data_IF_346860562399
#
_entry.id   IF_346860562399
#
_cell.length_a   1.000
_cell.length_b   1.000
_cell.length_c   1.000
_cell.angle_alpha   90.00
_cell.angle_beta   90.00
_cell.angle_gamma   90.00
#
_symmetry.space_group_name_H-M   'P 1'
#
loop_
_entity.id
_entity.type
_entity.pdbx_description
1 polymer ?
#
# COMPACT_ATOMS: atom_id res chain seq x y z
N UNK A 1 43.91 -23.62 10.48
CA UNK A 1 44.98 -23.16 9.66
C UNK A 1 45.24 -24.20 8.78
N UNK A 2 44.40 -24.43 7.84
CA UNK A 2 44.84 -25.18 6.56
C UNK A 2 44.01 -24.55 5.33
N UNK A 3 44.84 -23.64 4.66
CA UNK A 3 44.05 -23.23 3.32
C UNK A 3 44.47 -24.69 2.15
N UNK A 4 42.87 -24.72 1.85
CA UNK A 4 42.72 -25.63 0.63
C UNK A 4 42.98 -24.76 -0.62
N UNK A 5 43.70 -24.60 -1.21
CA UNK A 5 44.22 -24.47 -2.54
C UNK A 5 42.80 -24.93 -3.59
N UNK A 6 41.90 -24.32 -4.33
CA UNK A 6 41.09 -24.31 -5.07
C UNK A 6 42.51 -24.25 -6.51
N UNK A 7 42.93 -25.33 -6.74
CA UNK A 7 43.67 -25.20 -8.49
C UNK A 7 43.23 -26.64 -9.09
N UNK A 8 42.74 -26.36 -10.24
CA UNK A 8 43.10 -27.25 -10.85
C UNK A 8 42.06 -27.60 -11.70
N UNK A 9 40.67 -27.35 -12.32
CA UNK A 9 40.24 -27.63 -13.38
C UNK A 9 40.48 -26.70 -14.65
N UNK A 10 41.57 -26.54 -15.29
CA UNK A 10 41.57 -25.65 -16.22
C UNK A 10 43.07 -26.43 -17.08
N UNK A 11 43.08 -27.54 -17.93
CA UNK A 11 44.03 -28.27 -18.34
C UNK A 11 43.61 -29.28 -18.89
N UNK A 12 42.84 -29.78 -20.01
CA UNK A 12 42.54 -31.37 -20.74
C UNK A 12 41.79 -30.61 -22.05
N UNK A 13 42.28 -29.94 -22.63
CA UNK A 13 42.15 -29.55 -24.10
C UNK A 13 43.43 -29.66 -25.14
N UNK A 14 44.55 -30.52 -25.03
CA UNK A 14 45.57 -30.52 -25.85
C UNK A 14 45.72 -31.91 -26.24
N UNK A 15 45.81 -32.23 -27.25
CA UNK A 15 46.22 -33.47 -27.80
C UNK A 15 45.06 -34.84 -28.43
N UNK A 16 44.54 -34.30 -29.08
CA UNK A 16 44.20 -35.39 -30.16
C UNK A 16 44.40 -35.20 -31.69
N UNK A 17 45.67 -35.14 -32.16
CA UNK A 17 46.40 -34.76 -33.37
C UNK A 17 47.54 -35.83 -33.62
N UNK A 18 46.98 -37.10 -33.95
CA UNK A 18 48.24 -37.24 -34.93
C UNK A 18 47.95 -38.70 -35.72
N UNK A 19 47.79 -39.03 -36.92
CA UNK A 19 47.75 -40.15 -37.97
C UNK A 19 46.27 -40.51 -38.62
N UNK A 20 46.47 -39.66 -39.49
CA UNK A 20 45.77 -40.36 -40.92
C UNK A 20 46.71 -39.80 -42.17
N UNK A 21 47.63 -40.55 -42.67
CA UNK A 21 47.94 -39.87 -44.20
C UNK A 21 46.90 -40.23 -45.13
N UNK A 22 46.43 -39.29 -45.64
CA UNK A 22 45.55 -39.17 -46.87
C UNK A 22 45.76 -37.34 -47.15
N UNK A 23 46.35 -37.19 -48.61
CA UNK A 23 46.46 -35.95 -48.98
C UNK A 23 45.04 -35.78 -49.83
N UNK A 24 44.08 -35.40 -49.51
CA UNK A 24 43.29 -34.93 -49.92
C UNK A 24 43.48 -33.25 -49.30
N UNK A 25 43.00 -32.03 -50.34
CA UNK A 25 43.20 -30.87 -50.58
C UNK A 25 42.62 -30.45 -48.92
N UNK A 26 43.49 -29.81 -48.17
CA UNK A 26 42.99 -29.41 -46.49
C UNK A 26 42.57 -28.44 -46.79
N UNK A 27 40.80 -28.74 -46.81
CA UNK A 27 40.03 -27.86 -46.16
C UNK A 27 39.93 -27.19 -45.11
N UNK A 28 39.74 -25.66 -44.89
CA UNK A 28 39.52 -25.21 -43.78
C UNK A 28 39.17 -25.63 -42.40
N UNK A 29 39.70 -26.18 -41.61
CA UNK A 29 38.98 -26.57 -40.38
C UNK A 29 38.99 -25.68 -39.49
N UNK A 30 37.63 -25.09 -38.91
CA UNK A 30 37.43 -24.56 -37.58
C UNK A 30 36.73 -25.38 -36.45
N UNK A 31 36.88 -24.49 -35.46
CA UNK A 31 35.96 -25.14 -34.22
C UNK A 31 35.08 -24.31 -33.29
N UNK A 32 33.58 -24.27 -33.27
CA UNK A 32 32.78 -23.79 -32.93
C UNK A 32 32.15 -24.15 -31.66
N UNK A 33 32.55 -23.65 -30.25
CA UNK A 33 32.11 -24.00 -29.64
C UNK A 33 30.75 -23.03 -28.35
N UNK A 34 30.40 -23.94 -27.79
CA UNK A 34 29.74 -23.12 -26.20
C UNK A 34 30.23 -23.84 -25.09
N UNK A 35 30.13 -23.53 -23.96
CA UNK A 35 30.72 -23.90 -22.64
C UNK A 35 29.23 -24.01 -21.63
N UNK A 36 29.48 -25.26 -21.09
CA UNK A 36 28.75 -26.00 -20.42
C UNK A 36 29.20 -25.92 -19.11
N UNK A 37 27.93 -26.61 -18.19
CA UNK A 37 28.44 -25.75 -16.80
C UNK A 37 27.44 -25.91 -15.52
N UNK A 38 27.73 -25.97 -14.47
CA UNK A 38 26.73 -26.23 -13.38
C UNK A 38 25.94 -24.81 -13.17
N UNK A 39 24.69 -24.83 -13.18
CA UNK A 39 23.77 -23.02 -12.87
C UNK A 39 22.76 -23.22 -11.67
N UNK A 40 22.61 -21.75 -11.09
CA UNK A 40 21.26 -22.48 -10.19
C UNK A 40 20.46 -22.54 -11.04
N UNK A 41 19.25 -22.94 -10.67
CA UNK A 41 18.23 -22.86 -11.14
C UNK A 41 17.60 -20.94 -11.43
N UNK A 42 16.69 -20.98 -12.80
CA UNK A 42 16.28 -19.22 -12.71
C UNK A 42 17.04 -18.33 -12.85
N UNK A 43 19.11 -18.60 -12.91
CA UNK A 43 19.41 -18.28 -12.89
C UNK A 43 19.66 -17.44 -14.66
N UNK A 44 21.00 -16.77 -14.26
CA UNK A 44 21.27 -16.18 -15.95
C UNK A 44 22.56 -16.88 -16.08
N UNK A 45 22.43 -17.67 -17.37
CA UNK A 45 23.75 -18.18 -18.06
C UNK A 45 24.06 -17.41 -19.18
N UNK A 46 25.19 -16.96 -19.13
CA UNK A 46 25.75 -16.27 -20.10
C UNK A 46 27.18 -17.17 -21.24
N UNK A 47 26.64 -17.50 -22.39
CA UNK A 47 27.31 -18.02 -22.80
C UNK A 47 28.58 -17.40 -24.15
N UNK A 48 29.62 -17.21 -24.43
CA UNK A 48 30.25 -17.15 -25.52
C UNK A 48 30.26 -17.97 -26.66
N UNK A 49 29.79 -17.68 -27.64
CA UNK A 49 30.35 -17.99 -29.24
C UNK A 49 31.39 -18.20 -29.26
N UNK A 50 32.28 -19.36 -29.06
CA UNK A 50 34.18 -19.16 -29.66
C UNK A 50 34.09 -20.05 -30.60
N UNK A 51 34.97 -18.94 -31.65
CA UNK A 51 35.35 -19.95 -33.00
C UNK A 51 36.70 -19.89 -33.10
N UNK A 52 37.64 -20.85 -33.13
CA UNK A 52 38.69 -20.66 -33.51
C UNK A 52 38.88 -21.65 -35.24
N UNK A 53 39.65 -20.65 -35.95
CA UNK A 53 40.43 -21.21 -37.32
C UNK A 53 39.25 -20.98 -38.15
N UNK A 54 38.63 -19.75 -38.48
CA UNK A 54 37.87 -19.68 -39.69
C UNK A 54 38.22 -18.29 -40.29
N UNK A 55 38.95 -18.68 -41.30
CA UNK A 55 40.08 -18.19 -42.01
C UNK A 55 39.28 -17.78 -43.50
N UNK A 56 38.91 -16.45 -43.84
CA UNK A 56 38.46 -15.73 -45.36
C UNK A 56 36.96 -15.93 -45.66
N UNK A 57 36.23 -15.59 -44.30
CA UNK A 57 34.76 -16.14 -43.69
C UNK A 57 34.37 -14.72 -44.50
N UNK A 58 33.11 -14.36 -45.20
CA UNK A 58 31.77 -13.43 -45.90
C UNK A 58 30.74 -13.79 -44.85
N UNK A 59 30.72 -15.41 -44.95
CA UNK A 59 29.57 -15.38 -44.35
C UNK A 59 29.06 -16.60 -43.06
N UNK A 60 28.35 -16.24 -42.24
CA UNK A 60 28.34 -17.27 -40.94
C UNK A 60 26.52 -17.65 -40.72
N UNK A 61 26.61 -18.62 -40.74
CA UNK A 61 25.16 -19.00 -40.27
C UNK A 61 25.01 -19.62 -39.08
N UNK A 62 25.12 -19.94 -37.79
CA UNK A 62 25.10 -20.48 -36.54
C UNK A 62 23.25 -20.50 -35.83
N UNK A 63 22.66 -21.43 -35.99
CA UNK A 63 21.70 -22.08 -35.21
C UNK A 63 21.85 -23.16 -33.84
N UNK A 64 21.45 -22.77 -32.31
CA UNK A 64 21.50 -23.48 -31.78
C UNK A 64 20.35 -23.82 -31.47
N UNK A 65 19.86 -24.89 -30.39
CA UNK A 65 18.66 -25.41 -30.25
C UNK A 65 18.61 -26.18 -28.64
N UNK A 66 17.91 -25.77 -27.74
CA UNK A 66 18.11 -26.36 -26.60
C UNK A 66 16.06 -26.42 -26.31
N UNK A 67 16.11 -27.47 -24.84
CA UNK A 67 14.75 -27.84 -24.21
C UNK A 67 14.41 -26.46 -23.72
N UNK A 68 12.99 -25.89 -24.24
CA UNK A 68 12.39 -25.05 -23.20
C UNK A 68 12.64 -25.07 -21.81
N UNK A 69 12.26 -26.16 -21.45
CA UNK A 69 12.60 -26.32 -19.55
C UNK A 69 14.43 -26.53 -19.27
N UNK A 70 14.76 -26.43 -20.34
CA UNK A 70 16.06 -26.40 -19.21
C UNK A 70 16.66 -24.79 -19.44
N UNK A 71 16.52 -24.21 -20.67
CA UNK A 71 16.89 -22.66 -21.23
C UNK A 71 15.82 -22.06 -21.48
N UNK A 72 15.80 -20.69 -21.45
CA UNK A 72 14.71 -19.98 -22.26
C UNK A 72 15.88 -18.23 -22.39
N UNK A 73 15.73 -18.01 -24.22
CA UNK A 73 16.40 -17.07 -24.15
C UNK A 73 16.03 -15.81 -23.87
N UNK A 74 17.31 -14.94 -23.39
CA UNK A 74 16.86 -14.04 -23.24
C UNK A 74 17.38 -12.45 -23.93
N UNK A 75 18.44 -12.80 -24.44
CA UNK A 75 19.51 -12.15 -25.24
C UNK A 75 20.53 -11.69 -25.93
N UNK A 76 21.00 -10.68 -26.89
CA UNK A 76 22.85 -11.47 -26.88
C UNK A 76 23.66 -9.79 -26.45
N UNK A 77 24.77 -10.00 -26.20
CA UNK A 77 25.63 -9.06 -26.39
C UNK A 77 26.67 -9.02 -26.48
N UNK A 78 27.86 -8.38 -26.53
CA UNK A 78 29.36 -8.40 -26.86
C UNK A 78 29.72 -8.73 -28.17
N UNK A 79 29.08 -8.25 -29.49
CA UNK A 79 29.38 -8.79 -30.80
C UNK A 79 30.56 -8.42 -31.02
N UNK A 80 31.83 -9.45 -32.00
CA UNK A 80 33.01 -8.64 -32.21
C UNK A 80 32.29 -8.58 -33.19
N UNK A 81 33.81 -6.90 -32.58
CA UNK A 81 33.84 -5.92 -33.57
C UNK A 81 34.32 -6.37 -34.97
N UNK A 82 34.99 -7.16 -35.57
CA UNK A 82 35.19 -7.76 -36.91
C UNK A 82 34.07 -7.88 -37.52
N UNK A 83 33.03 -8.19 -37.00
CA UNK A 83 31.40 -8.31 -37.52
C UNK A 83 31.31 -7.60 -37.95
N UNK A 84 31.01 -6.03 -37.44
CA UNK A 84 30.83 -4.64 -37.99
C UNK A 84 30.54 -4.42 -39.38
N UNK A 85 31.96 -4.81 -40.16
CA UNK A 85 32.02 -4.98 -41.57
C UNK A 85 30.53 -5.42 -42.12
N UNK A 86 30.06 -6.05 -41.61
CA UNK A 86 28.81 -6.68 -41.93
C UNK A 86 27.84 -6.59 -41.66
N UNK A 87 26.30 -7.59 -41.77
CA UNK A 87 25.18 -7.64 -41.01
C UNK A 87 24.94 -8.56 -40.34
N UNK A 88 25.37 -8.37 -38.79
CA UNK A 88 24.38 -9.53 -37.90
C UNK A 88 23.48 -9.44 -37.11
N UNK A 89 23.10 -10.37 -37.47
CA UNK A 89 21.21 -10.85 -36.93
C UNK A 89 21.43 -11.68 -35.81
N UNK A 90 20.50 -11.17 -34.50
CA UNK A 90 19.88 -12.89 -33.82
C UNK A 90 18.39 -12.93 -33.82
N UNK A 91 18.46 -14.01 -34.27
CA UNK A 91 16.58 -14.45 -34.39
C UNK A 91 16.52 -15.50 -33.68
N UNK A 92 14.90 -15.48 -32.73
CA UNK A 92 15.02 -16.53 -31.79
C UNK A 92 13.57 -17.42 -31.79
N UNK A 93 13.39 -18.34 -31.44
CA UNK A 93 12.04 -19.06 -31.22
C UNK A 93 11.92 -19.43 -29.55
N UNK A 94 10.80 -20.16 -29.69
CA UNK A 94 10.73 -21.07 -28.32
C UNK A 94 12.18 -22.34 -27.76
N UNK A 95 12.52 -22.86 -29.02
CA UNK A 95 13.71 -23.86 -28.45
C UNK A 95 14.76 -23.56 -29.49
N UNK A 96 15.24 -22.39 -30.14
CA UNK A 96 16.13 -22.20 -31.09
C UNK A 96 16.39 -20.58 -31.07
N UNK A 97 17.97 -20.47 -31.15
CA UNK A 97 18.47 -19.24 -31.60
C UNK A 97 19.45 -19.45 -33.24
N UNK A 98 19.35 -18.42 -33.56
CA UNK A 98 19.93 -18.33 -34.89
C UNK A 98 20.70 -17.12 -34.63
N UNK A 99 22.09 -17.04 -34.91
CA UNK A 99 22.85 -16.10 -35.73
C UNK A 99 23.12 -15.74 -37.05
N UNK A 100 23.12 -15.58 -37.48
CA UNK A 100 23.39 -14.80 -39.30
C UNK A 100 24.09 -13.55 -38.73
N UNK A 101 25.34 -13.32 -39.99
CA UNK A 101 26.28 -12.85 -40.30
C UNK A 101 26.58 -13.13 -41.65
N UNK A 102 26.90 -11.50 -42.72
CA UNK A 102 27.07 -11.62 -43.95
C UNK A 102 27.78 -10.20 -44.16
N UNK A 103 28.71 -10.46 -44.72
CA UNK A 103 29.48 -9.13 -45.29
C UNK A 103 30.39 -9.53 -47.08
N UNK A 104 30.33 -8.31 -47.45
CA UNK A 104 31.04 -7.97 -48.55
C UNK A 104 32.50 -8.20 -48.49
N UNK A 105 33.24 -7.53 -47.65
CA UNK A 105 33.95 -7.90 -47.09
C UNK A 105 34.70 -9.11 -46.46
N UNK A 106 35.33 -10.14 -46.49
CA UNK A 106 35.62 -11.02 -45.82
C UNK A 106 36.60 -11.19 -44.43
N UNK A 107 36.27 -11.83 -43.41
CA UNK A 107 37.10 -11.84 -41.86
C UNK A 107 37.58 -12.79 -41.62
N UNK A 108 38.54 -13.01 -41.01
CA UNK A 108 39.31 -14.02 -40.67
C UNK A 108 39.34 -14.29 -38.97
N UNK A 109 38.59 -15.14 -37.90
CA UNK A 109 38.70 -15.23 -36.88
C UNK A 109 39.36 -16.47 -35.97
N UNK A 110 40.46 -16.51 -35.72
CA UNK A 110 41.55 -17.14 -35.27
C UNK A 110 41.64 -17.96 -34.09
N UNK A 111 40.76 -16.97 -33.24
CA UNK A 111 40.68 -17.82 -31.69
C UNK A 111 39.80 -16.50 -30.97
N UNK A 112 38.69 -16.91 -31.39
CA UNK A 112 37.89 -15.04 -30.50
C UNK A 112 36.56 -15.29 -30.64
N UNK A 113 35.68 -14.73 -29.77
CA UNK A 113 34.20 -14.85 -29.51
C UNK A 113 33.45 -13.77 -30.44
N UNK A 114 32.51 -14.62 -30.98
CA UNK A 114 31.59 -14.11 -32.13
C UNK A 114 30.57 -13.21 -31.56
N UNK A 115 30.28 -13.84 -30.00
CA UNK A 115 29.06 -12.91 -29.09
C UNK A 115 28.79 -13.56 -27.80
N UNK A 116 28.47 -13.11 -27.36
CA UNK A 116 27.38 -13.67 -25.77
C UNK A 116 25.95 -14.11 -26.23
N UNK A 117 25.02 -15.69 -26.18
CA UNK A 117 23.97 -15.24 -25.99
C UNK A 117 23.80 -15.37 -24.43
N UNK A 118 22.93 -14.87 -23.80
CA UNK A 118 22.19 -14.80 -22.61
C UNK A 118 20.95 -15.71 -22.47
N UNK A 119 20.39 -16.56 -21.67
CA UNK A 119 19.91 -17.62 -21.09
C UNK A 119 19.11 -17.37 -19.73
N UNK A 120 18.20 -18.07 -19.55
CA UNK A 120 17.73 -18.28 -18.12
C UNK A 120 17.63 -19.69 -18.12
N UNK A 121 18.31 -20.04 -16.93
CA UNK A 121 18.22 -21.59 -16.97
C UNK A 121 17.10 -21.97 -16.40
N UNK A 122 16.10 -23.13 -16.92
CA UNK A 122 14.91 -23.86 -16.03
C UNK A 122 15.55 -24.60 -15.04
N UNK A 123 14.61 -25.43 -14.87
CA UNK A 123 15.06 -26.45 -13.54
C UNK A 123 14.81 -27.99 -13.87
N UNK A 124 15.38 -27.90 -15.41
CA UNK A 124 15.96 -29.36 -15.80
C UNK A 124 16.96 -29.17 -16.56
N UNK A 125 17.87 -30.25 -16.47
CA UNK A 125 19.18 -30.12 -17.05
C UNK A 125 19.12 -30.23 -18.46
N UNK A 126 19.67 -30.31 -19.08
CA UNK A 126 20.00 -30.71 -20.73
C UNK A 126 21.15 -29.87 -21.71
N UNK A 127 20.88 -30.17 -23.13
CA UNK A 127 22.10 -29.51 -23.81
C UNK A 127 21.84 -28.17 -24.15
N UNK A 128 22.76 -27.50 -24.57
CA UNK A 128 23.06 -26.12 -25.64
C UNK A 128 23.30 -26.93 -26.95
N UNK A 129 22.98 -27.05 -27.70
CA UNK A 129 23.32 -27.87 -29.04
C UNK A 129 23.67 -27.04 -30.46
N UNK A 130 24.28 -27.08 -31.51
CA UNK A 130 24.51 -26.64 -32.28
C UNK A 130 23.53 -27.73 -33.37
N UNK A 131 22.67 -27.18 -34.59
CA UNK A 131 22.40 -27.50 -34.66
C UNK A 131 23.13 -27.92 -36.38
N UNK A 132 24.11 -28.80 -36.99
CA UNK A 132 24.70 -28.82 -38.00
C UNK A 132 24.21 -28.67 -39.21
N UNK A 133 22.69 -28.81 -39.27
CA UNK A 133 22.50 -28.77 -40.54
C UNK A 133 22.10 -27.28 -41.37
N UNK A 134 21.67 -26.48 -40.09
CA UNK A 134 22.08 -25.24 -40.13
C UNK A 134 22.67 -24.03 -39.76
N UNK A 135 24.08 -24.85 -39.27
CA UNK A 135 24.77 -24.01 -38.78
C UNK A 135 26.10 -24.25 -39.89
N UNK A 136 26.64 -22.87 -40.08
CA UNK A 136 27.37 -23.48 -41.78
C UNK A 136 28.61 -21.79 -41.82
N UNK A 137 29.45 -22.03 -41.92
CA UNK A 137 30.85 -20.67 -42.49
C UNK A 137 31.25 -20.94 -44.03
N UNK A 138 30.71 -19.68 -44.45
CA UNK A 138 31.35 -20.12 -46.00
C UNK A 138 32.65 -18.78 -45.86
N UNK A 139 33.35 -19.66 -46.92
CA UNK A 139 34.34 -19.19 -47.42
C UNK A 139 34.49 -17.78 -48.82
N UNK A 140 34.61 -16.86 -48.87
CA UNK A 140 34.36 -15.53 -49.75
C UNK A 140 35.20 -16.57 -51.37
N UNK A 141 34.38 -16.35 -52.24
CA UNK A 141 34.20 -17.04 -53.70
C UNK A 141 33.98 -18.81 -53.20
N UNK A 142 33.04 -19.13 -52.42
CA UNK A 142 32.25 -20.11 -53.17
C UNK A 142 32.68 -21.48 -52.32
N UNK A 143 33.76 -21.57 -51.31
CA UNK A 143 33.69 -22.71 -50.45
C UNK A 143 32.93 -22.95 -48.88
N UNK A 144 32.65 -23.77 -48.06
CA UNK A 144 32.40 -23.98 -47.09
C UNK A 144 33.86 -24.26 -46.15
N UNK A 145 33.75 -23.96 -44.95
CA UNK A 145 34.59 -24.50 -43.69
C UNK A 145 33.94 -25.64 -43.10
N UNK A 146 34.92 -26.99 -43.09
CA UNK A 146 34.38 -27.84 -42.06
C UNK A 146 34.34 -27.32 -40.88
N UNK A 147 32.87 -27.38 -40.47
CA UNK A 147 33.29 -27.25 -38.36
C UNK A 147 33.05 -27.96 -37.58
N UNK A 148 33.61 -28.53 -36.36
CA UNK A 148 33.68 -29.32 -35.60
C UNK A 148 32.57 -28.28 -34.69
N UNK A 149 31.75 -28.31 -34.14
CA UNK A 149 30.80 -28.18 -33.00
C UNK A 149 30.96 -28.82 -31.52
N UNK A 150 30.94 -28.03 -30.87
CA UNK A 150 31.47 -28.43 -29.58
C UNK A 150 29.77 -27.74 -28.55
N UNK A 151 29.07 -28.80 -28.16
CA UNK A 151 27.81 -28.27 -27.31
C UNK A 151 28.30 -28.23 -25.91
N UNK A 152 27.51 -27.64 -25.31
CA UNK A 152 27.12 -27.32 -24.06
C UNK A 152 26.19 -27.87 -22.89
N UNK A 153 26.82 -28.77 -22.05
CA UNK A 153 26.10 -29.69 -21.05
C UNK A 153 25.96 -28.70 -20.17
N UNK A 154 24.21 -28.45 -19.67
CA UNK A 154 24.00 -27.36 -18.69
C UNK A 154 22.90 -28.63 -17.44
N UNK A 155 23.94 -28.43 -16.39
CA UNK A 155 23.62 -29.05 -15.40
C UNK A 155 22.82 -28.32 -13.77
N UNK A 156 22.40 -28.22 -13.32
CA UNK A 156 21.95 -27.73 -12.52
C UNK A 156 22.26 -27.82 -10.57
N UNK A 157 22.57 -27.23 -10.02
CA UNK A 157 22.51 -27.04 -8.66
C UNK A 157 21.13 -28.11 -8.04
N UNK A 158 20.69 -28.26 -6.94
CA UNK A 158 19.72 -28.45 -6.49
C UNK A 158 18.45 -27.61 -5.92
N UNK A 159 17.61 -27.08 -6.54
CA UNK A 159 16.79 -26.26 -5.79
C UNK A 159 16.50 -26.08 -4.40
N UNK A 160 16.68 -25.07 -4.26
CA UNK A 160 16.14 -24.30 -2.41
C UNK A 160 14.57 -24.49 -2.32
N UNK A 161 14.53 -24.91 -1.41
CA UNK A 161 12.52 -24.59 -1.40
C UNK A 161 12.36 -24.30 0.45
N UNK A 162 12.00 -23.31 0.58
CA UNK A 162 11.63 -22.72 1.90
C UNK A 162 9.90 -22.58 2.02
N UNK A 163 10.24 -23.38 3.85
CA UNK A 163 8.15 -23.17 4.26
C UNK A 163 8.70 -22.16 5.59
N UNK A 164 7.05 -21.49 5.52
CA UNK A 164 7.16 -20.51 6.79
C UNK A 164 6.42 -20.90 6.97
N UNK A 165 6.75 -20.96 9.17
CA UNK A 165 5.97 -21.00 9.80
C UNK A 165 5.97 -20.06 10.36
N UNK A 166 4.83 -18.78 10.83
CA UNK A 166 4.30 -17.92 10.78
C UNK A 166 3.30 -17.82 12.04
N UNK A 167 3.67 -16.87 12.82
CA UNK A 167 2.95 -16.14 14.15
C UNK A 167 2.39 -14.88 13.84
N UNK A 168 1.68 -14.55 13.57
CA UNK A 168 0.62 -13.86 13.13
C UNK A 168 1.29 -12.24 13.97
N UNK A 169 1.04 -11.13 13.53
CA UNK A 169 1.28 -9.93 14.03
C UNK A 169 0.30 -9.93 15.35
N UNK A 170 0.08 -9.16 16.58
CA UNK A 170 -1.07 -9.45 17.52
C UNK A 170 -2.24 -8.30 16.91
N UNK A 171 -1.78 -6.93 16.16
CA UNK A 171 -2.90 -5.89 15.91
C UNK A 171 -1.96 -4.74 14.74
N UNK A 172 -2.94 -4.47 13.91
CA UNK A 172 -2.94 -3.79 12.66
C UNK A 172 -2.17 -2.73 13.53
N UNK A 173 -0.77 -2.52 12.30
CA UNK A 173 0.56 -1.72 12.23
C UNK A 173 1.38 -2.48 13.24
N UNK A 174 1.27 -2.75 13.77
CA UNK A 174 2.44 -3.47 15.15
C UNK A 174 3.78 -4.22 14.39
N UNK A 175 4.81 -4.59 14.63
CA UNK A 175 6.04 -5.01 14.01
C UNK A 175 6.11 -5.88 15.30
N UNK A 176 5.19 -7.20 15.41
CA UNK A 176 5.45 -8.29 16.43
C UNK A 176 5.33 -9.05 15.74
N UNK A 177 5.40 -9.62 15.26
CA UNK A 177 5.09 -11.34 14.09
C UNK A 177 6.47 -11.90 14.37
N UNK A 178 6.49 -13.13 14.70
CA UNK A 178 7.71 -14.05 14.85
C UNK A 178 7.62 -14.75 13.52
N UNK A 179 8.56 -14.88 12.88
CA UNK A 179 8.29 -15.51 11.69
C UNK A 179 9.99 -16.94 11.22
N UNK A 180 9.75 -17.95 11.31
CA UNK A 180 10.60 -19.10 10.84
C UNK A 180 10.71 -19.41 9.77
N UNK A 181 11.96 -19.62 9.16
CA UNK A 181 12.15 -20.32 7.62
C UNK A 181 12.71 -21.66 7.67
N UNK A 182 12.19 -22.75 7.27
CA UNK A 182 12.71 -23.96 6.79
C UNK A 182 13.01 -24.04 5.58
N UNK A 183 14.49 -24.10 5.35
CA UNK A 183 15.09 -24.57 4.15
C UNK A 183 15.50 -25.71 3.81
N UNK A 184 15.00 -26.20 2.30
CA UNK A 184 15.76 -27.17 1.94
C UNK A 184 15.96 -27.28 0.85
N UNK A 185 16.58 -28.35 0.47
CA UNK A 185 17.58 -28.35 -1.30
C UNK A 185 18.64 -27.35 -1.01
N UNK A 186 19.66 -27.05 -1.93
CA UNK A 186 21.14 -26.50 -2.13
C UNK A 186 21.86 -27.08 -1.63
N UNK A 187 22.69 -26.21 -1.10
CA UNK A 187 23.99 -26.35 -0.16
C UNK A 187 24.28 -25.67 0.88
N UNK A 188 24.01 -26.10 1.58
CA UNK A 188 24.41 -25.50 3.20
C UNK A 188 25.97 -24.94 3.14
N UNK A 189 26.44 -23.84 3.72
CA UNK A 189 25.00 -22.98 4.85
C UNK A 189 24.26 -22.21 3.72
N UNK A 190 23.82 -22.03 4.87
CA UNK A 190 22.36 -20.89 4.07
C UNK A 190 22.47 -19.58 4.67
N UNK A 191 22.02 -18.62 3.75
CA UNK A 191 22.05 -17.15 4.19
C UNK A 191 20.57 -16.53 3.78
N UNK A 192 20.30 -15.43 5.00
CA UNK A 192 19.01 -15.35 4.92
C UNK A 192 18.65 -13.53 5.35
N UNK A 193 18.28 -12.89 3.90
CA UNK A 193 18.03 -11.56 3.90
C UNK A 193 16.85 -11.36 4.05
N UNK A 194 15.97 -10.33 5.18
CA UNK A 194 14.40 -10.50 5.40
C UNK A 194 14.60 -8.81 4.94
N UNK A 195 13.09 -8.78 4.09
CA UNK A 195 12.88 -6.86 3.92
C UNK A 195 14.03 -6.08 3.30
N UNK A 196 15.26 -6.95 2.73
CA UNK A 196 16.41 -6.27 2.68
C UNK A 196 17.45 -6.00 3.38
N UNK A 197 16.96 -6.05 4.82
CA UNK A 197 17.59 -6.32 6.33
C UNK A 197 18.80 -6.66 6.42
N UNK A 198 20.12 -5.80 6.50
CA UNK A 198 21.27 -6.10 6.15
C UNK A 198 22.06 -6.86 7.92
N UNK A 199 20.93 -6.68 9.01
CA UNK A 199 21.72 -6.88 10.41
C UNK A 199 20.92 -8.65 10.78
N UNK A 200 19.80 -8.90 10.00
CA UNK A 200 19.32 -10.07 10.39
C UNK A 200 19.78 -11.44 9.26
N UNK A 201 20.61 -12.38 10.04
CA UNK A 201 21.03 -13.34 8.55
C UNK A 201 20.70 -14.69 9.56
N UNK A 202 19.62 -15.00 10.01
CA UNK A 202 19.15 -15.89 10.73
C UNK A 202 17.38 -16.39 10.33
N UNK A 203 17.56 -17.79 10.51
CA UNK A 203 16.47 -18.58 9.56
C UNK A 203 15.08 -17.73 10.56
N UNK A 204 15.54 -16.93 11.95
CA UNK A 204 14.23 -16.93 12.50
C UNK A 204 14.40 -15.23 12.55
N UNK A 205 12.76 -14.70 12.36
CA UNK A 205 12.77 -13.61 11.66
C UNK A 205 11.63 -12.91 13.13
N UNK A 206 12.24 -11.67 14.04
CA UNK A 206 11.35 -11.42 15.45
C UNK A 206 11.01 -9.77 14.70
N UNK A 207 9.99 -9.64 15.28
CA UNK A 207 9.17 -8.16 15.46
C UNK A 207 8.87 -8.05 13.39
N UNK A 208 8.27 -8.62 12.94
CA UNK A 208 8.06 -8.68 11.32
C UNK A 208 6.72 -7.96 11.24
N UNK A 209 6.38 -6.94 10.52
CA UNK A 209 5.30 -6.02 10.46
C UNK A 209 4.51 -6.92 9.60
N UNK A 210 3.37 -6.65 9.69
CA UNK A 210 1.67 -6.81 9.11
C UNK A 210 1.72 -6.47 8.04
N UNK A 211 1.45 -7.37 6.59
CA UNK A 211 1.31 -6.68 5.02
C UNK A 211 2.45 -7.85 4.23
N UNK A 212 3.14 -7.25 3.66
CA UNK A 212 3.79 -7.76 2.64
C UNK A 212 5.47 -8.11 2.89
N UNK A 213 6.30 -8.94 3.38
CA UNK A 213 7.33 -9.25 3.72
C UNK A 213 8.23 -9.91 2.34
N UNK A 214 9.33 -9.78 2.60
CA UNK A 214 10.22 -10.46 1.64
C UNK A 214 11.33 -11.37 2.27
N UNK A 215 11.77 -12.39 1.47
CA UNK A 215 12.51 -13.12 2.18
C UNK A 215 13.69 -13.64 1.06
N UNK A 216 14.39 -13.26 0.87
CA UNK A 216 15.56 -13.82 0.29
C UNK A 216 16.74 -15.26 0.93
N UNK A 217 16.49 -16.02 0.71
CA UNK A 217 17.78 -17.37 0.81
C UNK A 217 18.84 -17.46 -0.52
N UNK A 218 20.14 -17.48 0.02
CA UNK A 218 20.58 -17.86 -0.63
C UNK A 218 21.91 -18.95 -0.18
N UNK A 219 22.09 -20.19 -0.83
CA UNK A 219 22.94 -21.07 -0.22
C UNK A 219 24.51 -21.31 -0.40
N UNK A 220 24.91 -22.29 0.03
CA UNK A 220 26.95 -22.49 -0.40
C UNK A 220 27.37 -22.29 -1.78
N UNK A 221 26.01 -22.64 -2.33
CA UNK A 221 26.58 -22.76 -4.00
C UNK A 221 26.48 -21.05 -4.74
N UNK A 222 26.15 -20.46 -3.85
CA UNK A 222 25.36 -18.99 -4.61
C UNK A 222 23.97 -18.67 -5.15
N UNK A 223 23.31 -20.02 -5.17
CA UNK A 223 22.00 -19.96 -5.63
C UNK A 223 21.11 -19.45 -4.90
N UNK A 224 20.19 -18.69 -5.07
CA UNK A 224 19.28 -17.67 -4.56
C UNK A 224 17.85 -18.04 -4.89
N UNK A 225 17.10 -17.97 -3.54
CA UNK A 225 15.66 -17.99 -3.78
C UNK A 225 15.14 -16.51 -3.01
N UNK A 226 14.13 -15.51 -4.02
CA UNK A 226 13.14 -14.80 -3.67
C UNK A 226 11.86 -15.15 -3.55
N UNK A 227 11.29 -14.91 -2.29
CA UNK A 227 10.16 -14.89 -1.81
C UNK A 227 9.34 -13.86 -1.00
N UNK A 228 7.88 -13.57 -1.90
CA UNK A 228 7.18 -12.68 -0.65
C UNK A 228 6.02 -13.29 -0.21
N UNK A 229 6.22 -13.06 1.43
CA UNK A 229 4.62 -13.42 1.67
C UNK A 229 4.13 -12.42 2.69
N UNK A 230 2.94 -12.94 3.01
CA UNK A 230 1.76 -11.82 3.48
C UNK A 230 1.49 -12.22 4.93
N UNK A 231 2.28 -10.88 6.19
CA UNK A 231 2.22 -11.98 7.74
C UNK A 231 0.73 -10.86 8.08
N UNK A 232 -0.17 -11.70 8.45
CA UNK A 232 -1.54 -11.57 8.69
C UNK A 232 -1.68 -10.53 10.05
N UNK A 233 -2.17 -9.64 10.50
CA UNK A 233 -2.93 -9.17 11.60
C UNK A 233 -4.19 -9.06 12.08
N UNK A 234 -3.95 -9.31 13.35
CA UNK A 234 -6.15 -9.08 13.85
C UNK A 234 -6.06 -7.65 13.52
N UNK A 235 -8.22 -7.93 13.18
CA UNK A 235 -8.87 -6.77 12.23
C UNK A 235 -7.86 -5.68 13.64
N UNK A 236 -8.09 -3.89 12.98
CA UNK A 236 -8.78 -3.62 13.65
C UNK A 236 -9.90 -2.77 14.51
N UNK A 237 -9.70 -2.75 15.41
CA UNK A 237 -10.97 -2.57 16.19
C UNK A 237 -12.08 -1.19 15.48
N UNK A 238 -12.86 -1.08 15.07
CA UNK A 238 -13.67 -0.27 14.62
C UNK A 238 -14.72 0.31 15.18
N UNK A 239 -14.41 1.91 15.26
CA UNK A 239 -15.22 2.32 16.66
C UNK A 239 -16.09 3.97 16.12
N UNK A 240 -17.56 3.91 16.09
CA UNK A 240 -17.72 5.33 15.57
C UNK A 240 -18.23 6.05 17.18
N UNK A 241 -17.46 7.18 17.11
CA UNK A 241 -17.70 8.02 17.84
C UNK A 241 -19.09 8.89 18.29
N UNK A 242 -20.29 8.92 18.84
CA UNK A 242 -21.47 9.76 19.27
C UNK A 242 -21.09 10.98 19.68
N UNK A 243 -21.48 12.27 19.79
CA UNK A 243 -21.08 13.12 20.10
C UNK A 243 -22.56 14.11 20.24
N UNK A 244 -22.60 14.11 21.44
CA UNK A 244 -24.23 15.27 21.55
C UNK A 244 -24.07 16.73 22.34
N UNK A 245 -24.01 17.64 22.13
CA UNK A 245 -23.92 18.11 20.95
C UNK A 245 -22.48 18.27 20.50
N UNK A 246 -22.65 18.38 18.87
CA UNK A 246 -21.87 17.94 18.08
C UNK A 246 -20.69 19.11 17.93
N UNK A 247 -20.99 20.14 18.76
CA UNK A 247 -20.41 21.44 18.86
C UNK A 247 -20.36 21.91 20.75
N UNK A 248 -19.00 22.41 20.82
CA UNK A 248 -19.57 23.08 21.90
C UNK A 248 -19.95 24.53 22.10
N UNK A 249 -20.87 24.38 22.79
CA UNK A 249 -21.38 26.22 23.09
C UNK A 249 -21.56 26.59 24.27
N UNK A 250 -20.62 28.23 24.25
CA UNK A 250 -20.23 28.89 25.16
C UNK A 250 -21.63 28.85 26.60
N UNK A 251 -22.49 29.12 26.03
CA UNK A 251 -23.71 28.90 26.91
C UNK A 251 -23.82 28.16 27.30
N UNK A 252 -23.68 27.10 26.85
CA UNK A 252 -23.93 25.55 27.71
C UNK A 252 -22.57 24.86 27.50
N UNK A 253 -21.63 24.75 28.00
CA UNK A 253 -20.57 23.73 27.28
C UNK A 253 -20.38 22.51 27.90
N UNK A 254 -21.70 21.80 28.00
CA UNK A 254 -22.14 20.09 28.39
C UNK A 254 -22.26 19.61 27.35
N UNK A 255 -21.19 18.94 27.01
CA UNK A 255 -21.29 17.51 25.84
C UNK A 255 -21.39 16.11 26.36
N UNK A 256 -22.21 15.42 25.70
CA UNK A 256 -22.55 14.22 25.83
C UNK A 256 -21.43 13.40 24.83
N UNK A 257 -20.86 11.98 25.34
CA UNK A 257 -20.12 11.56 24.27
C UNK A 257 -20.16 9.82 24.79
N UNK A 258 -20.21 9.30 23.28
CA UNK A 258 -20.74 7.74 23.43
C UNK A 258 -19.98 7.27 22.43
N UNK A 259 -19.63 6.09 22.10
CA UNK A 259 -19.08 5.04 21.42
C UNK A 259 -19.54 3.68 20.81
N UNK A 260 -19.95 3.60 20.08
CA UNK A 260 -20.59 2.25 19.49
C UNK A 260 -19.88 0.57 19.94
N UNK A 261 -20.62 -0.04 20.46
CA UNK A 261 -20.23 -1.56 20.91
C UNK A 261 -19.45 -2.24 19.35
N UNK A 262 -18.18 -2.24 19.59
CA UNK A 262 -17.98 -3.46 19.01
C UNK A 262 -17.63 -4.23 20.12
N UNK A 263 -17.78 -5.56 19.90
CA UNK A 263 -18.09 -6.79 20.61
C UNK A 263 -16.29 -6.89 21.39
N UNK A 264 -15.81 -6.41 21.64
CA UNK A 264 -14.25 -6.47 21.76
C UNK A 264 -13.30 -5.99 22.65
N UNK A 265 -14.01 -4.76 22.87
CA UNK A 265 -13.27 -3.49 23.70
C UNK A 265 -13.78 -3.51 24.95
N UNK A 266 -12.76 -3.64 25.97
CA UNK A 266 -12.47 -4.04 27.28
C UNK A 266 -11.77 -2.85 28.15
N UNK A 267 -10.99 -2.26 27.73
CA UNK A 267 -10.95 -0.72 28.09
C UNK A 267 -10.85 0.43 27.23
N UNK A 268 -10.94 1.35 27.85
CA UNK A 268 -11.20 2.77 27.13
C UNK A 268 -10.73 4.12 27.84
N UNK A 269 -9.99 5.25 27.47
CA UNK A 269 -9.76 6.20 27.49
C UNK A 269 -10.22 7.55 26.99
N UNK A 270 -10.83 8.62 27.65
CA UNK A 270 -10.89 9.81 26.97
C UNK A 270 -10.20 11.13 27.31
N UNK A 271 -9.85 11.63 26.52
CA UNK A 271 -8.88 12.92 26.82
C UNK A 271 -9.81 13.85 26.37
N UNK A 272 -10.36 14.57 26.69
CA UNK A 272 -11.50 16.14 25.89
C UNK A 272 -10.47 17.31 25.77
N UNK A 273 -9.16 16.96 25.94
CA UNK A 273 -8.47 17.93 24.97
C UNK A 273 -8.45 19.55 25.76
N UNK A 274 -9.03 19.36 26.68
CA UNK A 274 -8.88 21.13 27.76
C UNK A 274 -8.32 21.32 28.72
N UNK A 275 -7.71 20.47 28.90
CA UNK A 275 -6.29 20.28 30.15
C UNK A 275 -7.37 19.61 31.42
N UNK A 276 -8.70 19.16 30.91
CA UNK A 276 -8.82 18.83 32.65
C UNK A 276 -8.37 17.08 32.54
N UNK A 277 -9.34 16.64 33.58
CA UNK A 277 -8.82 15.31 33.97
C UNK A 277 -8.96 13.89 32.91
N UNK A 278 -8.62 12.97 32.43
CA UNK A 278 -9.03 12.34 31.50
C UNK A 278 -10.13 11.19 32.35
N UNK A 279 -11.17 10.88 31.07
CA UNK A 279 -12.40 10.08 32.08
C UNK A 279 -12.39 8.45 31.35
N UNK A 280 -12.49 7.62 32.29
CA UNK A 280 -12.59 6.35 32.27
C UNK A 280 -14.37 5.56 32.05
N UNK A 281 -15.31 6.98 32.08
CA UNK A 281 -16.33 6.86 32.00
C UNK A 281 -16.56 6.16 30.34
N UNK A 282 -17.19 4.93 29.99
CA UNK A 282 -17.64 4.71 28.93
C UNK A 282 -18.61 5.86 28.15
N UNK A 283 -19.48 6.40 28.93
CA UNK A 283 -20.23 7.50 28.10
C UNK A 283 -20.24 8.47 28.87
N UNK A 284 -19.19 9.33 28.53
CA UNK A 284 -19.04 10.37 29.89
C UNK A 284 -20.10 11.82 29.27
N UNK A 285 -19.73 12.56 30.19
CA UNK A 285 -20.83 13.76 30.50
C UNK A 285 -19.49 14.72 30.64
N UNK A 286 -19.17 15.39 29.98
CA UNK A 286 -18.21 16.88 29.87
C UNK A 286 -18.45 17.91 29.89
N UNK A 287 -17.69 18.88 30.74
CA UNK A 287 -18.10 20.50 30.76
C UNK A 287 -16.93 20.74 30.81
N UNK A 288 -17.13 21.85 29.33
CA UNK A 288 -15.63 22.46 28.96
C UNK A 288 -15.21 24.01 29.13
N UNK A 289 -15.17 23.63 30.51
CA UNK A 289 -15.07 25.11 31.76
C UNK A 289 -13.88 26.40 30.80
N UNK A 290 -12.91 25.94 29.87
CA UNK A 290 -12.31 26.37 29.03
C UNK A 290 -12.82 27.31 27.76
N UNK A 291 -14.32 27.18 27.64
CA UNK A 291 -15.04 26.90 26.14
C UNK A 291 -15.25 28.64 26.23
N UNK A 292 -15.22 29.94 27.24
CA UNK A 292 -15.05 30.69 26.89
C UNK A 292 -13.56 31.56 27.02
N UNK A 293 -12.70 30.53 26.46
CA UNK A 293 -11.25 31.32 26.30
C UNK A 293 -11.20 32.23 25.00
N UNK A 294 -10.81 33.31 24.94
CA UNK A 294 -10.98 33.90 23.57
C UNK A 294 -9.94 33.68 22.35
N UNK A 295 -10.56 33.10 21.00
CA UNK A 295 -9.67 32.53 20.38
C UNK A 295 -9.94 31.43 19.73
N UNK A 296 -10.33 30.35 21.52
CA UNK A 296 -10.28 28.84 21.25
C UNK A 296 -11.73 29.22 20.15
N UNK A 297 -11.16 28.05 19.04
CA UNK A 297 -11.69 27.15 17.87
C UNK A 297 -12.82 26.22 18.09
N UNK A 298 -12.20 25.05 18.54
CA UNK A 298 -12.16 23.57 18.65
C UNK A 298 -11.15 23.27 20.10
N UNK A 299 -11.69 21.93 20.13
CA UNK A 299 -11.15 21.29 21.31
C UNK A 299 -10.69 19.94 20.32
N UNK A 300 -9.52 19.18 20.48
CA UNK A 300 -9.19 18.32 20.01
C UNK A 300 -9.24 16.80 20.83
N UNK A 301 -10.32 16.59 20.95
CA UNK A 301 -10.88 15.46 21.73
C UNK A 301 -10.16 13.44 21.26
N UNK A 302 -9.90 12.95 22.56
CA UNK A 302 -9.41 12.02 21.55
C UNK A 302 -9.98 10.57 22.21
N UNK A 303 -10.11 10.06 22.03
CA UNK A 303 -10.73 8.34 22.38
C UNK A 303 -9.78 7.05 22.63
N UNK A 304 -8.66 6.52 23.32
CA UNK A 304 -8.24 5.42 23.20
C UNK A 304 -9.14 4.22 23.60
N UNK A 305 -9.12 3.05 23.00
CA UNK A 305 -9.50 1.64 23.18
C UNK A 305 -8.66 0.60 23.26
N UNK A 306 -9.01 -0.35 23.64
CA UNK A 306 -8.02 -1.61 23.77
C UNK A 306 -9.01 -3.02 23.67
N UNK A 307 -8.79 -3.26 22.88
CA UNK A 307 -9.75 -4.18 22.61
C UNK A 307 -9.60 -5.61 23.64
N UNK A 308 -10.28 -6.75 23.51
CA UNK A 308 -9.47 -8.25 24.16
C UNK A 308 -8.04 -8.91 24.18
N UNK A 309 -8.20 -8.55 22.71
CA UNK A 309 -6.87 -9.14 22.41
C UNK A 309 -5.63 -7.94 22.55
N UNK A 310 -5.76 -7.00 22.98
CA UNK A 310 -4.61 -6.29 23.77
C UNK A 310 -4.30 -5.10 22.56
N UNK A 311 -5.08 -5.49 21.38
CA UNK A 311 -5.00 -4.00 20.41
C UNK A 311 -5.51 -2.62 20.52
N UNK A 312 -4.84 -1.64 20.90
CA UNK A 312 -5.10 -0.22 21.01
C UNK A 312 -5.58 0.57 19.99
N UNK A 313 -6.52 1.36 19.60
CA UNK A 313 -6.92 2.26 18.65
C UNK A 313 -6.90 3.66 19.33
N UNK A 314 -5.99 4.49 18.41
CA UNK A 314 -6.76 5.97 19.12
C UNK A 314 -7.83 6.60 17.95
N UNK A 315 -8.92 7.12 18.32
CA UNK A 315 -9.79 8.30 17.47
C UNK A 315 -9.52 9.65 17.76
N UNK A 316 -9.03 10.35 17.46
CA UNK A 316 -8.91 12.08 17.25
C UNK A 316 -10.06 12.47 16.20
N UNK A 317 -10.73 13.90 16.96
CA UNK A 317 -11.51 14.32 16.36
C UNK A 317 -11.38 15.82 16.63
N UNK A 318 -12.09 17.37 16.38
CA UNK A 318 -12.07 18.03 16.51
C UNK A 318 -13.43 18.56 16.83
N UNK A 319 -13.82 19.40 18.22
CA UNK A 319 -15.42 19.50 18.65
C UNK A 319 -15.26 21.12 18.57
N UNK A 320 -15.75 21.53 17.44
CA UNK A 320 -15.63 23.33 17.68
C UNK A 320 -16.63 23.93 18.21
N UNK A 321 -16.01 25.51 18.76
CA UNK A 321 -16.51 25.68 20.12
C UNK A 321 -17.34 26.93 19.47
N UNK A 322 -18.53 27.31 19.19
CA UNK A 322 -19.41 28.30 18.88
C UNK A 322 -19.88 29.37 20.55
N UNK A 323 -20.48 30.27 20.13
CA UNK A 323 -21.55 31.00 20.75
C UNK A 323 -22.91 30.52 20.04
N UNK A 324 -23.72 30.08 20.48
CA UNK A 324 -24.94 29.79 20.54
C UNK A 324 -25.87 31.67 19.76
N UNK A 325 -26.50 31.49 18.78
CA UNK A 325 -27.00 32.72 18.13
C UNK A 325 -28.55 32.53 18.29
N UNK A 326 -29.47 33.31 18.55
CA UNK A 326 -30.86 33.26 19.23
C UNK A 326 -31.73 33.68 18.12
N UNK A 327 -32.00 33.11 17.21
CA UNK A 327 -33.26 33.68 16.67
C UNK A 327 -34.96 32.97 17.60
N UNK A 328 -35.81 34.47 17.56
CA UNK A 328 -36.93 34.79 17.94
C UNK A 328 -38.02 35.66 17.24
N UNK A 329 -38.98 33.98 16.90
CA UNK A 329 -40.21 35.09 15.91
C UNK A 329 -40.44 36.18 16.12
N UNK A 330 -41.09 36.78 15.30
CA UNK A 330 -41.84 38.12 15.53
C UNK A 330 -43.64 37.93 15.01
N UNK A 331 -43.98 36.71 14.45
CA UNK A 331 -44.85 35.99 13.95
C UNK A 331 -45.08 34.49 14.97
N UNK A 332 -46.38 34.09 15.43
CA UNK A 332 -46.46 32.28 14.72
C UNK A 332 -48.45 32.53 14.87
N UNK A 333 -48.54 31.20 14.58
CA UNK A 333 -50.08 31.23 14.00
C UNK A 333 -50.48 30.17 14.64
N UNK A 334 -51.00 30.14 15.81
CA UNK A 334 -51.77 29.45 15.95
C UNK A 334 -53.29 28.47 15.80
N UNK A 335 -52.88 27.80 15.05
CA UNK A 335 -54.20 27.65 14.07
C UNK A 335 -54.65 25.71 14.16
N UNK A 336 -53.71 25.78 14.60
CA UNK A 336 -53.96 23.50 15.17
C UNK A 336 -53.36 23.23 13.55
N UNK A 337 -52.64 23.76 12.47
CA UNK A 337 -52.14 23.35 11.49
C UNK A 337 -50.73 22.56 11.54
N UNK A 338 -50.33 22.45 12.70
CA UNK A 338 -48.95 21.84 12.72
C UNK A 338 -47.62 22.78 12.75
N UNK A 339 -47.57 24.27 12.11
CA UNK A 339 -46.86 24.86 10.83
C UNK A 339 -47.26 26.43 12.24
N UNK A 340 -45.90 26.79 12.93
CA UNK A 340 -45.99 27.70 13.59
C UNK A 340 -46.93 27.60 14.53
N UNK A 341 -47.52 26.87 14.70
CA UNK A 341 -48.57 26.84 16.13
C UNK A 341 -48.08 27.71 17.41
N UNK A 342 -46.51 27.19 17.54
CA UNK A 342 -46.71 27.54 18.62
C UNK A 342 -44.88 28.76 18.95
N UNK A 343 -45.17 29.83 19.77
CA UNK A 343 -43.65 30.60 20.22
C UNK A 343 -42.41 29.86 19.90
N UNK A 344 -41.80 29.76 18.81
CA UNK A 344 -40.62 28.84 19.16
C UNK A 344 -39.40 29.90 19.07
N UNK A 345 -38.56 29.54 19.79
CA UNK A 345 -36.99 30.25 19.95
C UNK A 345 -36.12 29.19 19.63
N UNK A 346 -35.52 29.69 18.56
CA UNK A 346 -34.46 28.94 17.35
C UNK A 346 -33.41 28.91 17.74
N UNK A 347 -32.08 28.64 16.80
CA UNK A 347 -30.95 28.65 16.13
C UNK A 347 -31.14 29.97 15.21
N UNK A 348 -30.41 30.72 15.62
CA UNK A 348 -29.92 31.24 14.10
C UNK A 348 -29.25 31.04 12.86
N UNK A 349 -29.31 30.07 11.99
CA UNK A 349 -28.94 29.23 10.78
C UNK A 349 -27.81 29.96 10.00
N UNK A 350 -26.64 29.49 10.03
CA UNK A 350 -25.56 30.74 9.28
C UNK A 350 -26.14 31.02 7.67
N UNK A 351 -27.33 30.70 7.17
CA UNK A 351 -27.75 30.55 5.72
C UNK A 351 -28.98 31.48 5.50
N UNK A 352 -29.03 32.03 6.63
CA UNK A 352 -30.45 33.03 5.83
C UNK A 352 -31.52 33.05 5.63
N UNK A 353 -32.15 31.49 5.52
CA UNK A 353 -33.08 30.85 4.85
C UNK A 353 -34.54 30.96 6.04
N UNK A 354 -35.50 31.79 6.14
CA UNK A 354 -36.70 32.02 7.24
C UNK A 354 -37.54 30.75 6.68
N UNK A 355 -37.48 29.95 5.90
CA UNK A 355 -38.74 28.92 5.44
C UNK A 355 -38.79 27.76 6.70
N UNK A 356 -40.05 27.71 7.16
CA UNK A 356 -40.46 27.29 8.35
C UNK A 356 -40.33 25.63 8.39
N UNK A 357 -39.30 24.78 7.85
CA UNK A 357 -39.24 23.68 8.14
C UNK A 357 -37.97 23.42 9.25
N UNK A 358 -36.90 24.47 9.42
CA UNK A 358 -35.53 23.89 9.89
C UNK A 358 -35.31 24.74 11.56
N UNK A 359 -36.08 24.47 11.86
CA UNK A 359 -36.14 25.66 13.42
C UNK A 359 -35.59 24.06 15.01
N UNK A 360 -34.62 24.74 14.61
CA UNK A 360 -33.32 23.65 15.53
C UNK A 360 -34.08 24.13 17.02
N UNK A 361 -34.39 22.84 18.06
CA UNK A 361 -34.92 23.51 19.13
C UNK A 361 -33.15 24.00 20.09
N UNK A 362 -33.43 25.20 20.78
CA UNK A 362 -32.23 25.94 21.16
C UNK A 362 -31.93 25.21 22.47
N UNK A 363 -32.93 24.15 23.22
CA UNK A 363 -32.37 23.83 24.29
C UNK A 363 -31.37 22.99 24.62
N UNK A 364 -30.44 22.68 23.85
CA UNK A 364 -29.05 22.32 24.09
C UNK A 364 -27.85 23.09 24.49
N UNK A 365 -28.32 23.97 23.86
CA UNK A 365 -27.21 25.83 23.64
C UNK A 365 -27.25 26.07 25.03
N UNK A 366 -28.25 26.30 25.60
CA UNK A 366 -28.56 27.29 26.83
C UNK A 366 -29.13 26.09 28.37
N UNK A 367 -28.77 26.40 29.32
CA UNK A 367 -29.15 26.13 30.52
C UNK A 367 -30.47 26.14 30.77
N UNK A 368 -31.02 27.27 30.71
CA UNK A 368 -32.35 27.90 30.82
C UNK A 368 -32.85 28.94 30.19
N UNK A 369 -34.55 28.39 29.42
CA UNK A 369 -34.98 30.25 29.22
C UNK A 369 -35.81 30.38 29.88
N UNK A 370 -35.88 31.77 30.06
CA UNK A 370 -37.13 32.30 30.72
C UNK A 370 -37.53 33.04 29.69
N UNK A 371 -39.14 32.84 29.93
CA UNK A 371 -39.93 34.08 28.64
C UNK A 371 -41.18 34.65 29.63
N UNK A 372 -41.28 35.80 29.35
CA UNK A 372 -42.06 36.54 30.03
C UNK A 372 -42.79 37.57 28.65
N UNK A 373 -43.97 37.64 28.83
CA UNK A 373 -44.74 38.04 27.59
C UNK A 373 -45.81 39.17 28.37
N UNK A 374 -45.77 40.68 27.52
CA UNK A 374 -46.54 41.69 28.23
C UNK A 374 -47.67 41.83 27.01
N UNK A 375 -48.88 42.43 27.64
CA UNK A 375 -49.55 42.80 26.60
C UNK A 375 -49.37 44.45 26.28
N UNK A 376 -49.97 45.25 25.32
CA UNK A 376 -49.74 46.50 24.83
C UNK A 376 -49.62 47.59 26.26
N UNK A 377 -50.48 47.30 27.11
CA UNK A 377 -50.23 47.63 28.80
C UNK A 377 -48.95 47.52 29.69
N UNK A 378 -48.31 46.98 28.88
CA UNK A 378 -47.56 46.34 29.79
C UNK A 378 -47.66 45.36 30.97
N UNK A 379 -48.98 44.92 30.90
CA UNK A 379 -49.49 43.97 31.99
C UNK A 379 -48.83 42.54 31.27
N UNK A 380 -48.38 41.35 32.26
CA UNK A 380 -47.95 40.16 32.13
C UNK A 380 -49.09 39.35 31.90
N UNK A 381 -48.92 38.81 30.96
CA UNK A 381 -49.98 37.87 30.37
C UNK A 381 -49.61 36.32 29.83
N UNK A 382 -48.23 35.89 30.15
CA UNK A 382 -47.62 34.49 30.01
C UNK A 382 -46.55 34.79 31.01
N UNK A 383 -45.92 33.82 31.66
CA UNK A 383 -44.37 33.73 32.12
C UNK A 383 -44.41 32.30 32.11
N UNK A 384 -42.75 31.83 31.71
CA UNK A 384 -42.36 30.54 32.00
C UNK A 384 -40.93 30.82 32.09
N UNK A 385 -40.65 30.22 33.82
CA UNK A 385 -39.10 30.11 33.94
C UNK A 385 -37.90 29.48 33.40
N UNK A 386 -38.92 28.25 32.59
CA UNK A 386 -38.22 27.00 32.29
C UNK A 386 -38.71 26.82 30.77
N UNK A 387 -39.06 27.79 29.80
CA UNK A 387 -39.62 27.81 28.75
C UNK A 387 -39.14 26.66 27.85
N UNK A 388 -40.08 26.11 27.36
CA UNK A 388 -39.76 24.63 26.20
C UNK A 388 -40.08 24.97 24.92
N UNK A 389 -40.69 25.84 25.06
CA UNK A 389 -40.94 26.31 23.49
C UNK A 389 -42.64 25.97 22.88
N UNK A 390 -43.06 25.57 24.04
CA UNK A 390 -44.63 25.26 24.20
C UNK A 390 -45.66 26.45 24.31
N UNK A 391 -45.49 27.56 24.22
CA UNK A 391 -46.84 28.71 24.29
C UNK A 391 -47.03 28.74 22.88
N UNK A 392 -48.45 28.40 22.81
CA UNK A 392 -49.43 28.80 21.53
C UNK A 392 -50.29 29.99 21.75
N UNK A 393 -50.36 31.06 22.72
CA UNK A 393 -50.28 32.11 22.80
C UNK A 393 -52.28 32.04 23.60
N UNK A 394 -52.13 30.55 24.35
CA UNK A 394 -53.66 30.25 25.22
C UNK A 394 -54.68 30.83 24.49
N UNK A 395 -55.15 31.87 25.34
CA UNK A 395 -56.60 32.36 25.18
C UNK A 395 -56.69 33.63 24.72
N UNK A 396 -55.40 34.66 24.54
CA UNK A 396 -55.13 35.61 24.55
C UNK A 396 -55.67 35.97 22.70
N UNK A 397 -56.55 37.15 22.45
CA UNK A 397 -56.83 37.77 21.40
C UNK A 397 -55.73 37.62 20.31
N UNK A 398 -56.37 37.36 19.05
CA UNK A 398 -54.66 37.72 17.88
C UNK A 398 -54.60 39.56 17.75
N UNK A 399 -53.04 39.82 18.18
CA UNK A 399 -52.94 40.81 17.81
C UNK A 399 -50.93 40.93 18.36
N UNK A 400 -50.61 41.93 18.78
CA UNK A 400 -48.96 42.65 19.33
C UNK A 400 -49.01 42.26 20.25
N UNK A 401 -48.06 41.51 21.14
CA UNK A 401 -47.95 40.90 22.08
C UNK A 401 -45.84 41.91 22.15
N UNK A 402 -45.43 42.04 23.41
CA UNK A 402 -44.62 42.04 24.05
C UNK A 402 -43.30 40.97 24.56
N UNK A 403 -42.80 41.09 24.37
CA UNK A 403 -41.92 39.63 24.89
C UNK A 403 -40.28 39.44 25.98
N UNK A 404 -40.18 39.53 26.56
CA UNK A 404 -38.47 39.45 27.50
C UNK A 404 -38.41 38.02 27.51
N UNK A 405 -37.42 37.56 27.10
CA UNK A 405 -36.98 36.45 27.11
C UNK A 405 -35.02 36.45 27.31
N UNK A 406 -34.62 35.62 28.79
CA UNK A 406 -33.92 35.94 29.07
C UNK A 406 -33.08 34.21 28.77
N UNK A 407 -31.74 34.54 28.70
CA UNK A 407 -31.45 33.31 28.28
C UNK A 407 -30.16 33.14 29.41
N UNK A 408 -30.36 31.94 29.91
CA UNK A 408 -29.49 31.34 31.00
C UNK A 408 -27.86 30.73 30.62
N UNK A 409 -26.81 31.31 30.38
CA UNK A 409 -25.87 30.40 29.90
C UNK A 409 -24.80 29.67 31.48
N UNK A 410 -23.79 28.89 31.05
CA UNK A 410 -22.49 28.77 31.91
C UNK A 410 -22.23 29.75 32.24
N UNK A 411 -21.79 30.58 30.84
CA UNK A 411 -20.66 31.42 31.20
C UNK A 411 -21.30 32.88 31.04
N UNK A 412 -22.23 33.15 30.35
CA UNK A 412 -23.22 34.43 30.81
C UNK A 412 -24.44 34.39 30.16
N UNK A 413 -25.11 35.24 30.92
CA UNK A 413 -26.60 35.50 31.12
C UNK A 413 -27.14 36.64 29.45
N UNK A 414 -27.98 36.55 28.91
CA UNK A 414 -28.70 37.34 28.20
C UNK A 414 -29.98 37.19 28.00
N UNK A 415 -30.02 38.94 27.65
CA UNK A 415 -31.80 39.41 27.68
C UNK A 415 -32.15 40.07 26.48
N UNK A 416 -33.11 39.16 25.69
CA UNK A 416 -33.53 39.47 24.39
C UNK A 416 -35.23 40.17 24.37
N UNK A 417 -35.46 41.61 23.83
CA UNK A 417 -36.74 42.35 23.89
C UNK A 417 -37.41 42.44 22.90
N UNK A 418 -38.52 42.33 22.26
CA UNK A 418 -38.83 42.65 21.07
C UNK A 418 -41.00 42.27 21.17
N UNK A 419 -41.01 42.54 19.82
CA UNK A 419 -42.72 42.01 20.06
C UNK A 419 -42.84 40.39 19.15
N UNK A 420 -44.05 40.10 19.32
CA UNK A 420 -44.18 39.07 19.02
C UNK A 420 -46.38 39.15 18.32
N UNK A 421 -46.55 38.20 17.50
CA UNK A 421 -47.88 38.90 16.78
C UNK A 421 -48.63 37.71 16.94
N UNK A 422 -49.29 37.04 17.55
CA UNK A 422 -50.27 35.74 17.29
C UNK A 422 -51.31 36.37 16.40
N UNK A 423 -51.33 35.33 15.32
CA UNK A 423 -52.54 35.59 14.09
C UNK A 423 -53.20 33.72 13.91
N UNK A 424 -54.41 34.53 14.34
CA UNK A 424 -54.91 32.60 14.38
C UNK A 424 -55.28 32.25 12.88
N UNK A 425 -55.35 33.33 12.27
CA UNK A 425 -56.53 33.26 10.31
C UNK A 425 -57.68 33.52 10.88
N UNK A 426 -58.82 33.70 10.10
CA UNK A 426 -60.06 33.54 10.08
C UNK A 426 -60.39 32.12 9.78
N UNK A 427 -60.68 31.23 10.66
CA UNK A 427 -61.66 29.76 10.36
C UNK A 427 -62.91 30.24 9.75
N UNK A 428 -62.98 30.16 8.43
CA UNK A 428 -63.72 29.70 7.36
C UNK A 428 -64.91 29.32 7.78
#
# INVERSE_FOLDING_TARGET
MKKLRLSGILTLIVAVLLLFPGREAAGQTNITSVAGGIYCPESQYIVPIMVTGADNVDSISLSLIFSPQTLTFLSYRQVNPILQTGFPDVQSSENRVTFTWRSDAPVSITNDKLLELIFRTGHTPGILSFDESRSLFRVYGGGQVVTQYINAEIELFPSLFVELEELDATCSGKCDANIVAFVSGGLKPYSYLWNGETSIFDSIRTGACSGVNNLMVSDGNGCILDTNFVVSQLPSTNVEVDVTPDTVYIQNPTVRFSFSEDQNIVEWLWDFGDGSDRSIERNPIHVFTTASTPDLKSYQVKLRVVNSQGCDTLIIFELPVREAEVFVPNVFTPNGDNINDVFKIAKKNDGGSSSGSNYIPINLEFIRLELVVLDRWGRKVYQNDNYKNDWDGGNLPDGTYYYRLNTYGYFRDDTYRGAVTILRGRRD
#
